data_IF_209687212311
#
_entry.id   IF_209687212311
#
_cell.length_a   1.000
_cell.length_b   1.000
_cell.length_c   1.000
_cell.angle_alpha   90.00
_cell.angle_beta   90.00
_cell.angle_gamma   90.00
#
_symmetry.space_group_name_H-M   'P 1'
#
loop_
_entity.id
_entity.type
_entity.pdbx_description
1 polymer ?
#
# COMPACT_ATOMS: atom_id res chain seq x y z
N UNK A 1 5.26 -0.93 -14.57
CA UNK A 1 5.20 -1.48 -13.06
C UNK A 1 6.25 -0.60 -12.51
N UNK A 2 6.16 0.17 -12.04
CA UNK A 2 7.05 0.66 -11.16
C UNK A 2 8.41 -0.15 -10.14
N UNK A 3 9.71 -0.11 -10.28
CA UNK A 3 10.40 -1.00 -9.22
C UNK A 3 10.29 -0.49 -7.99
N UNK A 4 10.14 -1.53 -7.02
CA UNK A 4 9.40 -1.57 -5.93
C UNK A 4 10.82 -1.11 -5.20
N UNK A 5 10.51 -0.19 -4.14
CA UNK A 5 11.97 0.41 -3.69
C UNK A 5 11.92 -0.52 -2.21
N UNK A 6 13.39 -0.74 -2.31
CA UNK A 6 13.47 -1.72 -1.00
C UNK A 6 14.95 -1.89 -0.87
N UNK A 7 15.82 -1.00 -0.86
CA UNK A 7 17.35 -0.83 -0.79
C UNK A 7 17.14 1.40 -0.37
N UNK A 8 18.71 1.75 0.16
CA UNK A 8 18.64 2.92 0.18
C UNK A 8 19.26 3.34 -1.37
N UNK A 9 19.89 2.84 -1.66
CA UNK A 9 20.19 3.42 -3.22
C UNK A 9 19.16 3.40 -3.73
N UNK A 10 17.61 3.00 -3.70
CA UNK A 10 16.45 2.70 -4.26
C UNK A 10 15.71 4.37 -4.02
N UNK A 11 16.04 4.59 -2.94
CA UNK A 11 15.15 5.32 -2.18
C UNK A 11 16.09 6.87 -2.72
N UNK A 12 17.35 6.91 -2.99
CA UNK A 12 18.30 7.87 -3.70
C UNK A 12 17.81 8.14 -4.93
N UNK A 13 17.82 6.60 -5.80
CA UNK A 13 17.29 6.73 -7.38
C UNK A 13 15.91 7.37 -7.30
N UNK A 14 15.29 7.69 -6.38
CA UNK A 14 13.85 7.86 -6.32
C UNK A 14 13.75 9.48 -6.38
N UNK A 15 14.42 9.77 -5.73
CA UNK A 15 14.19 11.20 -5.42
C UNK A 15 13.57 11.89 -4.23
N UNK A 16 13.07 10.53 -3.53
CA UNK A 16 11.89 10.70 -1.98
C UNK A 16 12.68 11.06 -0.88
N UNK A 17 12.68 12.12 -0.29
CA UNK A 17 13.03 12.13 1.32
C UNK A 17 12.72 11.49 2.71
N UNK A 18 13.45 11.04 3.28
CA UNK A 18 12.67 10.15 4.48
C UNK A 18 12.64 11.67 5.67
N UNK A 19 10.97 11.86 5.72
CA UNK A 19 11.14 12.43 7.37
C UNK A 19 11.47 11.81 8.43
N UNK A 20 12.45 12.15 9.43
CA UNK A 20 12.84 11.87 10.83
C UNK A 20 11.56 12.49 11.84
N UNK A 21 11.41 12.46 12.92
CA UNK A 21 11.54 12.95 14.08
C UNK A 21 12.77 13.52 15.05
N UNK A 22 13.07 14.60 14.72
CA UNK A 22 14.07 15.27 15.75
C UNK A 22 14.83 13.94 16.67
N UNK A 23 14.23 13.77 17.55
CA UNK A 23 14.64 12.58 18.48
C UNK A 23 15.78 11.72 17.49
N UNK A 24 15.41 10.75 16.36
CA UNK A 24 16.19 9.95 15.40
C UNK A 24 16.65 10.53 14.34
N UNK A 25 16.37 12.08 14.22
CA UNK A 25 17.73 12.62 13.34
C UNK A 25 18.83 13.20 14.24
N UNK A 26 18.95 13.34 15.48
CA UNK A 26 19.83 13.68 16.15
C UNK A 26 20.72 12.35 16.83
N UNK A 27 19.89 11.16 16.77
CA UNK A 27 20.36 9.84 16.99
C UNK A 27 21.59 9.37 15.94
N UNK A 28 20.62 9.39 14.84
CA UNK A 28 21.20 9.27 13.61
C UNK A 28 22.77 9.79 13.04
N UNK A 29 22.59 11.37 13.76
CA UNK A 29 24.15 12.06 13.50
C UNK A 29 25.14 11.35 14.19
N UNK A 30 24.53 10.92 15.33
CA UNK A 30 25.70 10.56 16.46
C UNK A 30 25.74 9.20 16.14
N UNK A 31 24.78 8.28 15.97
CA UNK A 31 25.37 6.36 15.97
C UNK A 31 25.45 5.62 14.75
N UNK A 32 25.36 6.75 13.51
CA UNK A 32 26.25 5.88 12.35
C UNK A 32 25.13 4.84 11.74
N UNK A 33 24.03 4.29 12.03
CA UNK A 33 23.21 3.39 11.94
C UNK A 33 23.12 3.18 10.55
N UNK A 34 23.21 4.43 9.59
CA UNK A 34 23.17 4.32 8.25
C UNK A 34 24.59 5.28 7.41
N UNK A 35 24.69 4.54 7.01
CA UNK A 35 26.00 5.14 5.96
C UNK A 35 25.53 6.56 5.40
N UNK A 36 26.72 7.58 5.82
CA UNK A 36 26.96 8.55 5.97
C UNK A 36 26.10 9.23 4.51
N UNK A 37 26.80 8.35 3.50
CA UNK A 37 26.76 8.63 2.20
C UNK A 37 24.80 8.83 1.45
N UNK A 38 24.06 8.45 2.47
CA UNK A 38 22.67 8.88 2.42
C UNK A 38 21.89 9.43 3.59
N UNK A 39 22.86 10.10 4.44
CA UNK A 39 22.37 11.13 5.24
C UNK A 39 21.57 12.27 4.49
N UNK A 40 22.11 12.79 3.41
CA UNK A 40 21.23 13.84 2.38
C UNK A 40 19.38 13.02 1.88
N UNK A 41 19.17 12.23 2.33
CA UNK A 41 17.54 11.62 2.20
C UNK A 41 17.07 11.96 2.99
N UNK A 42 17.36 12.15 3.94
CA UNK A 42 16.75 12.53 5.62
C UNK A 42 16.73 14.04 5.75
N UNK A 43 14.63 14.49 6.45
CA UNK A 43 14.77 15.31 6.48
C UNK A 43 14.04 15.75 7.85
N UNK A 44 14.52 16.59 8.86
CA UNK A 44 13.88 16.58 9.97
C UNK A 44 12.92 16.95 9.91
N UNK A 45 11.91 16.27 10.81
CA UNK A 45 10.55 16.92 11.39
C UNK A 45 9.98 16.40 12.89
N UNK A 46 9.30 17.85 13.29
CA UNK A 46 8.22 17.39 14.18
C UNK A 46 7.28 16.43 14.51
N UNK A 47 7.39 15.95 15.68
CA UNK A 47 6.68 14.38 16.02
C UNK A 47 4.84 15.11 15.17
N UNK A 48 4.74 16.44 15.43
CA UNK A 48 2.99 16.42 14.93
C UNK A 48 2.90 16.54 13.66
N UNK A 49 4.18 17.02 13.11
CA UNK A 49 4.04 17.25 11.70
C UNK A 49 3.94 15.85 11.00
N UNK A 50 4.57 15.09 11.94
CA UNK A 50 5.16 13.56 11.11
C UNK A 50 4.04 12.70 11.16
N UNK A 51 2.89 12.78 12.43
CA UNK A 51 1.92 12.09 12.49
C UNK A 51 0.68 13.07 11.88
N UNK A 52 0.89 14.33 11.53
CA UNK A 52 -0.37 15.08 10.57
C UNK A 52 -0.10 14.83 9.07
N UNK A 53 0.95 14.44 8.56
CA UNK A 53 1.12 13.98 7.31
C UNK A 53 0.97 12.54 7.23
N UNK A 54 1.38 11.76 8.12
CA UNK A 54 1.44 10.56 7.79
C UNK A 54 -0.56 10.28 7.81
N UNK A 55 -1.24 11.01 8.70
CA UNK A 55 -3.01 10.59 8.87
C UNK A 55 -3.42 10.88 8.08
N UNK A 56 -2.84 11.99 7.04
CA UNK A 56 -3.56 12.23 5.95
C UNK A 56 -2.99 11.83 4.83
N UNK A 57 -1.82 10.68 4.88
CA UNK A 57 -1.94 9.87 3.62
C UNK A 57 -1.01 10.48 2.80
N UNK A 58 -0.63 11.60 3.10
CA UNK A 58 0.73 12.13 2.47
C UNK A 58 1.64 11.50 1.49
N UNK A 59 2.16 11.22 0.08
CA UNK A 59 2.74 10.27 -0.30
C UNK A 59 4.05 10.87 -0.79
N UNK A 60 4.39 12.37 -0.28
CA UNK A 60 5.46 13.06 -1.11
C UNK A 60 6.68 13.04 -0.75
N UNK A 61 6.23 12.32 0.37
CA UNK A 61 7.74 12.06 1.72
C UNK A 61 7.75 10.46 1.52
N UNK A 62 8.66 9.60 2.34
CA UNK A 62 9.00 8.28 3.03
C UNK A 62 8.87 8.63 4.34
N UNK A 63 8.20 8.18 5.47
CA UNK A 63 8.50 8.37 6.70
C UNK A 63 8.85 6.91 7.42
N UNK A 64 9.65 7.12 9.02
CA UNK A 64 10.21 6.35 9.54
C UNK A 64 8.94 5.99 10.99
N UNK A 65 8.72 5.19 10.75
CA UNK A 65 7.53 5.25 11.79
C UNK A 65 7.50 4.05 12.57
N UNK A 66 7.15 3.47 13.43
CA UNK A 66 7.12 2.41 14.17
C UNK A 66 6.27 1.02 13.88
N UNK A 67 6.28 -0.36 14.28
CA UNK A 67 5.63 -1.02 13.66
C UNK A 67 3.69 -1.06 14.10
N UNK A 68 4.17 -0.55 15.36
CA UNK A 68 2.82 -0.23 15.98
C UNK A 68 1.80 0.73 14.74
N UNK A 69 2.67 1.79 14.43
CA UNK A 69 2.11 2.72 13.56
C UNK A 69 1.45 2.25 12.20
N UNK A 70 3.03 1.49 11.59
CA UNK A 70 2.37 0.50 10.22
C UNK A 70 1.56 -0.32 10.78
N UNK A 71 1.00 -0.83 11.69
CA UNK A 71 -0.27 -1.76 11.78
C UNK A 71 -1.60 -1.21 11.90
N UNK A 72 -1.71 0.22 11.99
CA UNK A 72 -2.70 0.97 12.14
C UNK A 72 -2.80 1.92 10.59
N UNK A 73 -1.48 1.83 10.15
CA UNK A 73 -1.83 2.04 8.32
C UNK A 73 -2.64 0.83 7.81
N UNK A 74 -1.96 0.10 7.97
CA UNK A 74 -2.61 -1.37 7.18
C UNK A 74 -3.62 -1.76 7.38
N UNK A 75 -4.12 -1.73 8.57
CA UNK A 75 -5.31 -1.93 8.93
C UNK A 75 -6.51 -0.56 8.58
N UNK A 76 -6.08 0.94 8.15
CA UNK A 76 -6.62 1.30 7.68
C UNK A 76 -6.85 1.49 6.04
N UNK A 77 -5.54 1.16 5.29
CA UNK A 77 -5.68 0.41 3.83
C UNK A 77 -6.07 -0.86 3.35
N UNK A 78 -6.53 -1.82 4.67
CA UNK A 78 -7.34 -3.25 4.68
C UNK A 78 -8.77 -2.42 4.52
N UNK A 79 -9.47 -1.53 5.20
CA UNK A 79 -10.86 -1.00 5.03
C UNK A 79 -10.83 0.00 3.71
N UNK A 80 -9.82 0.76 3.17
CA UNK A 80 -9.73 1.78 2.17
C UNK A 80 -9.97 0.56 0.51
N UNK A 81 -10.03 1.05 -0.41
CA UNK A 81 -10.01 0.82 -1.62
C UNK A 81 -8.39 0.32 -2.28
N UNK A 82 -7.68 1.75 -1.75
CA UNK A 82 -6.36 1.52 -2.65
C UNK A 82 -5.27 1.50 -0.72
N UNK A 83 -4.10 0.99 -1.78
CA UNK A 83 -2.79 1.18 -0.97
C UNK A 83 -2.02 2.20 -1.34
N UNK A 84 -1.56 3.05 -0.25
CA UNK A 84 -1.03 4.43 -0.18
C UNK A 84 0.65 4.31 0.26
N UNK A 85 0.45 3.13 1.09
CA UNK A 85 1.86 3.47 1.32
C UNK A 85 2.74 1.93 1.07
N UNK A 86 3.59 2.03 0.95
CA UNK A 86 4.61 0.35 0.61
C UNK A 86 5.69 0.38 1.92
N UNK A 87 5.26 -0.55 2.56
CA UNK A 87 6.43 -1.10 3.73
C UNK A 87 8.00 -1.42 3.66
N UNK A 88 8.76 -1.04 3.60
CA UNK A 88 9.95 -1.71 2.82
C UNK A 88 10.48 -2.61 4.62
N UNK A 89 11.18 -3.70 4.45
CA UNK A 89 12.19 -4.35 5.19
C UNK A 89 13.35 -3.63 6.14
N UNK A 90 13.76 -2.32 5.43
CA UNK A 90 14.67 -1.42 6.21
C UNK A 90 14.64 -1.22 7.47
N UNK A 91 14.60 -1.61 8.30
CA UNK A 91 14.74 -1.72 9.98
C UNK A 91 15.94 -1.30 10.29
N UNK A 92 15.83 -0.16 10.83
CA UNK A 92 17.33 0.35 11.19
C UNK A 92 17.65 0.37 12.55
N UNK A 93 16.62 0.05 13.56
CA UNK A 93 16.57 -0.58 15.01
C UNK A 93 15.31 -0.45 15.54
N UNK A 94 15.36 -1.44 16.22
CA UNK A 94 13.78 -1.81 17.11
C UNK A 94 14.30 -1.35 18.04
N UNK A 95 12.52 -0.57 18.40
CA UNK A 95 12.47 -0.16 19.52
C UNK A 95 11.59 -0.27 20.60
N UNK A 96 11.63 -0.14 21.78
CA UNK A 96 10.72 -1.10 22.86
C UNK A 96 10.27 0.30 23.35
N UNK A 97 8.43 -0.07 23.48
CA UNK A 97 8.20 0.58 24.33
C UNK A 97 8.25 -0.01 25.76
N UNK A 98 9.02 1.34 27.14
CA UNK A 98 9.40 0.44 28.00
C UNK A 98 8.73 1.21 28.98
N UNK A 99 8.17 1.13 30.45
CA UNK A 99 7.59 2.00 30.97
C UNK A 99 9.05 2.54 32.23
N UNK A 100 9.78 3.62 31.82
CA UNK A 100 10.54 3.63 33.42
C UNK A 100 9.73 3.13 34.60
N UNK A 101 10.09 2.49 35.05
CA UNK A 101 9.85 2.07 37.26
C UNK A 101 11.53 2.73 37.28
N UNK A 102 10.99 2.75 39.04
CA UNK A 102 12.23 2.78 39.81
C UNK A 102 13.06 1.90 39.95
N UNK A 103 14.01 1.43 40.38
CA UNK A 103 15.14 0.61 40.02
C UNK A 103 14.35 -0.62 41.64
N UNK A 104 13.95 0.18 42.64
CA UNK A 104 13.38 -0.78 43.69
C UNK A 104 11.70 -0.64 43.91
N UNK A 105 11.36 -0.16 42.89
CA UNK A 105 9.57 0.08 42.63
C UNK A 105 9.10 -1.06 43.34
N UNK A 106 7.94 -1.21 44.42
CA UNK A 106 7.21 -2.09 44.57
C UNK A 106 6.29 -2.65 43.41
N UNK A 107 6.22 -1.87 42.77
CA UNK A 107 4.84 -1.95 41.70
C UNK A 107 5.53 -2.86 40.76
N UNK A 108 6.66 -2.86 40.47
CA UNK A 108 7.77 -3.74 38.96
C UNK A 108 7.19 -4.69 38.80
N UNK A 109 6.96 -5.95 39.74
CA UNK A 109 6.29 -7.44 39.31
C UNK A 109 5.33 -7.03 39.17
N UNK A 110 4.34 -6.14 39.50
CA UNK A 110 2.86 -6.06 39.36
C UNK A 110 2.33 -5.41 38.10
N UNK A 111 2.88 -4.50 37.40
CA UNK A 111 3.23 -3.72 36.29
C UNK A 111 3.73 -4.84 35.27
N UNK A 112 4.88 -5.76 35.46
CA UNK A 112 5.12 -6.87 34.32
C UNK A 112 4.08 -8.07 34.09
N UNK A 113 3.48 -8.47 35.53
CA UNK A 113 2.52 -9.38 35.61
C UNK A 113 1.31 -8.65 34.80
N UNK A 114 0.89 -7.32 34.81
CA UNK A 114 -0.20 -7.09 34.28
C UNK A 114 -0.11 -6.83 32.80
N UNK A 115 0.92 -6.29 32.47
CA UNK A 115 1.82 -6.23 30.74
C UNK A 115 1.23 -7.25 30.34
N UNK A 116 2.42 -8.63 30.63
CA UNK A 116 2.23 -9.91 30.02
C UNK A 116 0.68 -10.40 30.04
N UNK A 117 -0.83 -10.21 31.53
CA UNK A 117 -1.79 -10.52 31.07
C UNK A 117 -2.62 -9.97 30.06
N UNK A 118 -2.31 -8.62 29.86
CA UNK A 118 -2.97 -7.80 28.92
C UNK A 118 -2.68 -8.36 27.37
N UNK A 119 -0.98 -8.38 27.25
CA UNK A 119 -0.47 -9.23 25.78
C UNK A 119 -1.36 -10.52 25.26
N UNK A 120 -1.38 -11.36 26.85
CA UNK A 120 -1.84 -13.03 26.39
C UNK A 120 -3.27 -13.03 26.71
N UNK A 121 -4.40 -11.95 26.82
CA UNK A 121 -5.46 -11.92 26.77
C UNK A 121 -5.94 -11.20 25.17
N UNK A 122 -5.50 -10.68 24.62
CA UNK A 122 -5.65 -10.05 23.50
C UNK A 122 -6.11 -8.56 23.11
N UNK A 123 -5.80 -7.95 24.73
CA UNK A 123 -6.33 -6.66 24.91
C UNK A 123 -5.84 -5.66 24.19
N UNK A 124 -4.26 -5.48 23.92
CA UNK A 124 -3.32 -4.66 23.10
C UNK A 124 -3.81 -4.60 21.67
N UNK A 125 -4.42 -5.58 21.15
CA UNK A 125 -5.13 -6.37 19.85
C UNK A 125 -6.34 -5.50 19.90
N UNK A 126 -7.35 -5.60 20.44
CA UNK A 126 -8.42 -5.21 21.03
C UNK A 126 -8.53 -3.73 20.65
N UNK A 127 -7.87 -2.79 22.31
CA UNK A 127 -7.13 -1.55 21.89
C UNK A 127 -6.97 -0.90 20.79
N UNK A 128 -6.24 -1.92 19.84
CA UNK A 128 -5.43 -1.19 18.54
C UNK A 128 -6.38 -1.14 17.56
N UNK A 129 -6.95 -1.96 17.46
CA UNK A 129 -8.42 -2.49 16.46
C UNK A 129 -9.66 -0.99 17.13
N UNK A 130 -9.90 -0.95 18.03
CA UNK A 130 -10.88 -0.11 18.14
C UNK A 130 -10.73 1.49 18.70
N UNK A 131 -9.13 1.80 18.32
CA UNK A 131 -8.60 3.33 18.51
C UNK A 131 -8.63 3.66 16.71
N UNK A 132 -8.76 2.73 16.00
CA UNK A 132 -8.64 3.09 14.33
C UNK A 132 -10.29 3.51 14.17
N UNK A 133 -10.90 2.07 14.99
CA UNK A 133 -12.35 2.48 14.75
C UNK A 133 -12.52 4.43 15.09
N UNK A 134 -12.30 4.13 16.19
CA UNK A 134 -12.70 5.87 16.69
C UNK A 134 -11.92 6.48 16.09
N UNK A 135 -11.14 6.24 16.00
CA UNK A 135 -9.97 7.85 15.06
C UNK A 135 -10.72 7.85 13.79
N UNK A 136 -11.18 6.75 13.05
CA UNK A 136 -11.66 7.09 11.74
C UNK A 136 -13.36 7.83 12.01
N UNK A 137 -13.93 6.99 12.89
CA UNK A 137 -15.52 8.08 13.28
C UNK A 137 -15.29 9.36 13.94
N UNK A 138 -14.28 9.88 14.25
CA UNK A 138 -13.47 11.11 14.78
C UNK A 138 -13.28 12.09 13.89
N UNK A 139 -13.27 11.07 12.56
CA UNK A 139 -12.09 11.73 11.33
C UNK A 139 -11.08 12.49 11.48
N UNK A 140 -10.03 11.66 12.26
CA UNK A 140 -8.92 11.81 12.38
C UNK A 140 -7.62 11.43 11.40
N UNK A 141 -8.33 10.06 11.52
CA UNK A 141 -7.75 9.17 9.81
C UNK A 141 -8.57 9.36 9.22
N UNK A 142 -8.24 9.60 8.01
CA UNK A 142 -9.03 9.60 6.73
C UNK A 142 -8.89 8.34 5.97
N UNK A 143 -9.64 7.77 5.90
CA UNK A 143 -9.82 6.67 5.04
C UNK A 143 -9.96 6.94 3.56
N UNK A 144 -9.29 7.12 2.57
CA UNK A 144 -9.53 7.32 1.62
C UNK A 144 -10.36 6.49 0.78
N UNK A 145 -11.49 6.24 0.79
CA UNK A 145 -12.95 6.25 -0.09
C UNK A 145 -13.05 7.21 -0.72
N UNK A 146 -11.80 7.17 -1.99
CA UNK A 146 -12.71 8.04 -3.56
C UNK A 146 -13.05 7.55 -4.03
N UNK A 147 -14.52 7.65 -3.93
CA UNK A 147 -15.47 7.32 -4.86
C UNK A 147 -15.78 6.94 -5.88
N UNK A 148 -14.39 7.80 -6.41
CA UNK A 148 -14.02 7.90 -7.92
C UNK A 148 -13.17 7.19 -8.41
N UNK A 149 -12.67 6.45 -7.92
CA UNK A 149 -11.53 5.30 -8.27
C UNK A 149 -11.78 3.63 -7.89
N UNK A 150 -12.71 3.29 -7.20
CA UNK A 150 -12.77 2.37 -6.74
C UNK A 150 -14.14 1.25 -8.12
N UNK A 151 -14.33 2.72 -8.79
CA UNK A 151 -14.79 1.95 -10.27
C UNK A 151 -13.57 2.38 -10.97
N UNK A 152 -12.72 1.19 -11.48
CA UNK A 152 -12.40 1.03 -12.60
C UNK A 152 -13.04 1.41 -13.33
N UNK A 153 -13.27 2.50 -13.69
CA UNK A 153 -13.71 3.25 -15.29
C UNK A 153 -13.12 2.63 -16.49
N UNK A 154 -13.91 1.05 -16.78
CA UNK A 154 -13.61 0.45 -17.92
C UNK A 154 -13.64 1.19 -19.24
N UNK A 155 -12.59 1.54 -19.85
CA UNK A 155 -12.10 2.37 -21.12
C UNK A 155 -11.98 1.56 -22.28
N UNK A 156 -12.17 2.54 -23.39
CA UNK A 156 -12.27 1.68 -24.90
C UNK A 156 -10.88 0.96 -24.52
N UNK A 157 -9.75 1.62 -24.87
CA UNK A 157 -8.39 0.94 -24.17
C UNK A 157 -8.72 -0.28 -23.69
N UNK A 158 -9.03 -0.72 -22.54
CA UNK A 158 -8.62 -2.02 -21.58
C UNK A 158 -9.79 -3.14 -22.53
N UNK A 159 -10.77 -2.34 -23.43
CA UNK A 159 -11.62 -3.50 -24.83
C UNK A 159 -11.10 -3.80 -25.85
N UNK A 160 -9.93 -2.81 -25.94
CA UNK A 160 -9.91 -2.91 -27.55
C UNK A 160 -9.15 -4.25 -27.83
N UNK A 161 -8.70 -5.26 -26.91
CA UNK A 161 -8.02 -6.83 -27.35
C UNK A 161 -9.22 -7.61 -27.66
N UNK A 162 -10.55 -7.29 -27.27
CA UNK A 162 -11.60 -7.68 -27.12
C UNK A 162 -12.83 -7.25 -28.20
N UNK A 163 -12.21 -6.13 -28.75
CA UNK A 163 -12.75 -5.31 -30.07
C UNK A 163 -12.22 -6.17 -31.40
N UNK A 164 -11.19 -6.35 -31.67
CA UNK A 164 -10.29 -7.08 -32.13
C UNK A 164 -10.43 -8.35 -32.26
N UNK A 165 -10.04 -9.25 -31.35
CA UNK A 165 -11.16 -10.72 -31.61
C UNK A 165 -12.52 -10.77 -32.18
N UNK A 166 -13.57 -9.40 -31.60
CA UNK A 166 -14.47 -10.01 -32.17
C UNK A 166 -14.85 -9.62 -33.78
N UNK A 167 -14.00 -8.42 -33.97
CA UNK A 167 -13.89 -8.47 -35.45
C UNK A 167 -13.14 -9.10 -36.04
N UNK A 168 -12.39 -9.61 -35.91
CA UNK A 168 -11.66 -10.82 -36.36
C UNK A 168 -12.49 -12.14 -36.68
N UNK A 169 -13.32 -12.89 -35.58
CA UNK A 169 -14.52 -13.60 -36.01
C UNK A 169 -15.56 -14.13 -36.75
N UNK A 170 -16.28 -12.21 -37.11
CA UNK A 170 -17.24 -11.87 -37.73
C UNK A 170 -16.40 -12.21 -39.50
N UNK A 171 -15.27 -11.61 -39.47
CA UNK A 171 -14.39 -11.66 -40.68
C UNK A 171 -14.23 -13.41 -41.28
N UNK A 172 -13.94 -14.17 -40.31
CA UNK A 172 -13.45 -15.38 -40.63
C UNK A 172 -14.79 -15.80 -41.62
N UNK A 173 -16.32 -15.82 -40.15
CA UNK A 173 -17.45 -16.12 -40.44
C UNK A 173 -17.77 -15.86 -41.93
N UNK A 174 -17.66 -14.67 -42.30
CA UNK A 174 -17.85 -13.80 -43.33
C UNK A 174 -17.42 -14.66 -45.04
N UNK A 175 -15.83 -14.77 -44.58
CA UNK A 175 -15.47 -15.65 -45.27
C UNK A 175 -15.96 -16.67 -45.95
N UNK A 176 -15.92 -17.50 -44.79
CA UNK A 176 -16.05 -18.95 -45.00
C UNK A 176 -17.92 -18.84 -45.38
N UNK A 177 -18.45 -18.01 -45.04
CA UNK A 177 -19.91 -17.88 -45.74
C UNK A 177 -20.03 -17.48 -47.52
N UNK A 178 -19.02 -16.89 -47.68
CA UNK A 178 -18.83 -16.16 -49.19
C UNK A 178 -18.33 -17.81 -49.86
N UNK A 179 -17.46 -18.41 -49.76
CA UNK A 179 -16.56 -19.53 -50.06
C UNK A 179 -17.74 -20.65 -50.14
N UNK A 180 -18.81 -21.00 -48.93
CA UNK A 180 -19.71 -21.88 -49.35
C UNK A 180 -20.52 -21.64 -50.30
N UNK A 181 -21.32 -20.23 -50.32
CA UNK A 181 -22.25 -19.53 -51.55
C UNK A 181 -21.41 -19.99 -52.82
N UNK A 182 -20.35 -19.77 -53.00
CA UNK A 182 -19.51 -19.43 -54.49
C UNK A 182 -19.27 -20.43 -54.90
N UNK A 183 -19.11 -21.95 -53.79
CA UNK A 183 -19.06 -23.17 -54.22
C UNK A 183 -20.86 -23.94 -54.37
N UNK A 184 -21.50 -23.58 -53.34
CA UNK A 184 -22.67 -23.86 -53.54
C UNK A 184 -23.72 -23.54 -55.06
N UNK A 185 -23.36 -22.37 -55.51
CA UNK A 185 -24.15 -21.64 -56.85
C UNK A 185 -23.75 -22.52 -58.04
N UNK A 186 -22.59 -22.87 -57.99
CA UNK A 186 -22.50 -23.70 -60.15
C UNK A 186 -22.88 -25.31 -59.02
N UNK A 187 -22.82 -25.83 -58.66
CA UNK A 187 -23.22 -26.86 -57.74
C UNK A 187 -24.85 -26.97 -58.13
N UNK A 188 -26.00 -25.95 -57.90
CA UNK A 188 -27.47 -25.74 -58.00
C UNK A 188 -27.25 -25.40 -59.50
N UNK A 189 -26.24 -24.29 -60.67
CA UNK A 189 -26.42 -24.13 -61.58
C UNK A 189 -26.35 -25.33 -62.58
N UNK A 190 -25.91 -26.58 -61.91
CA UNK A 190 -25.27 -27.87 -62.98
C UNK A 190 -26.60 -28.89 -62.95
N UNK A 191 -27.39 -28.76 -61.57
CA UNK A 191 -28.55 -29.42 -61.45
C UNK A 191 -29.84 -29.36 -61.76
N UNK A 192 -30.03 -27.95 -62.05
CA UNK A 192 -31.23 -27.04 -62.79
C UNK A 192 -30.86 -27.47 -64.69
N UNK A 193 -29.53 -27.36 -65.26
CA UNK A 193 -29.66 -27.66 -66.72
C UNK A 193 -29.75 -29.11 -67.09
N UNK A 194 -30.15 -30.55 -66.23
CA UNK A 194 -30.89 -31.30 -66.88
C UNK A 194 -31.66 -31.83 -66.72
#
# INVERSE_FOLDING_TARGET
MSKQISTYDDIVGSGIKIMLRDIFYDEHEKFSYVPWQYSRIFVRGEVVDIEKYVLKMNTSLGYYLSEDFIDVIYWTEKVSSYKYFYFTNMCSQKIFLIIPLEKDSPLRNTFDDLIFRSWSAGLIEKWKSDFVYESIEAGLLQIGFNSESALLRLTWEDLRYGWYAYLFGISISIVIFVLEYLMILPRIKYFLKK
#
